data_IF_610382481512
#
_entry.id   IF_610382481512
#
_cell.length_a   1.000
_cell.length_b   1.000
_cell.length_c   1.000
_cell.angle_alpha   90.00
_cell.angle_beta   90.00
_cell.angle_gamma   90.00
#
_symmetry.space_group_name_H-M   'P 1'
#
loop_
_entity.id
_entity.type
_entity.pdbx_description
1 polymer ?
#
# COMPACT_ATOMS: atom_id res chain seq x y z
N UNK A 1 -3.76 3.08 7.57
CA UNK A 1 -4.20 1.55 7.81
C UNK A 1 -5.84 2.01 8.80
N UNK A 2 -5.53 2.24 9.97
CA UNK A 2 -6.93 2.70 11.28
C UNK A 2 -8.23 3.62 10.33
N UNK A 3 -7.93 4.81 9.62
CA UNK A 3 -8.93 4.92 9.05
C UNK A 3 -9.56 4.11 7.60
N UNK A 4 -9.20 3.64 7.38
CA UNK A 4 -9.75 2.77 6.14
C UNK A 4 -10.38 1.49 6.28
N UNK A 5 -9.81 0.87 7.81
CA UNK A 5 -10.51 -0.13 8.58
C UNK A 5 -11.81 0.60 9.25
N UNK A 6 -11.73 1.43 9.55
CA UNK A 6 -13.27 2.48 10.56
C UNK A 6 -13.85 2.75 9.26
N UNK A 7 -13.70 3.05 7.73
CA UNK A 7 -14.71 3.26 6.60
C UNK A 7 -15.36 2.09 6.45
N UNK A 8 -14.64 0.92 6.34
CA UNK A 8 -14.97 -0.88 6.07
C UNK A 8 -16.25 -0.75 7.17
N UNK A 9 -15.40 -0.60 8.44
CA UNK A 9 -16.54 -1.01 9.69
C UNK A 9 -17.80 -0.41 10.03
N UNK A 10 -17.86 1.20 9.55
CA UNK A 10 -18.93 2.09 9.18
C UNK A 10 -19.98 1.71 7.72
N UNK A 11 -19.31 1.31 6.81
CA UNK A 11 -20.23 0.30 5.85
C UNK A 11 -20.71 -0.74 6.06
N UNK A 12 -19.95 -2.04 6.75
CA UNK A 12 -20.42 -2.93 7.24
C UNK A 12 -21.75 -2.89 8.01
N UNK A 13 -21.80 -1.64 9.26
CA UNK A 13 -22.41 -1.50 9.66
C UNK A 13 -23.96 -0.65 9.31
N UNK A 14 -23.69 -0.32 8.58
CA UNK A 14 -24.72 0.25 7.80
C UNK A 14 -25.75 -0.39 6.40
N UNK A 15 -24.74 -1.19 5.88
CA UNK A 15 -25.28 -2.53 5.24
C UNK A 15 -26.60 -3.43 6.03
N UNK A 16 -25.59 -3.89 7.03
CA UNK A 16 -26.55 -4.50 8.09
C UNK A 16 -27.65 -3.52 8.32
N UNK A 17 -27.45 -2.38 9.19
CA UNK A 17 -28.62 -1.36 9.20
C UNK A 17 -29.87 -1.56 8.26
N UNK A 18 -29.45 -1.37 6.27
CA UNK A 18 -30.52 -1.38 5.75
C UNK A 18 -30.69 -2.71 5.10
N UNK A 19 -30.11 -4.11 4.96
CA UNK A 19 -30.55 -5.22 4.82
C UNK A 19 -31.94 -5.48 5.84
N UNK A 20 -31.98 -4.78 7.65
CA UNK A 20 -33.13 -4.78 8.27
C UNK A 20 -32.97 -6.42 8.60
N UNK A 21 -32.12 -6.90 8.88
CA UNK A 21 -31.53 -8.90 9.42
C UNK A 21 -32.37 -9.09 10.41
N UNK A 22 -32.86 -8.18 11.65
CA UNK A 22 -33.76 -8.51 12.64
C UNK A 22 -35.31 -8.04 12.48
N UNK A 23 -35.74 -7.41 11.69
CA UNK A 23 -37.05 -6.56 11.13
C UNK A 23 -37.28 -5.73 11.66
N UNK A 24 -36.02 -4.83 12.70
CA UNK A 24 -36.53 -3.87 13.31
C UNK A 24 -37.14 -2.76 12.57
N UNK A 25 -36.57 -2.66 11.48
CA UNK A 25 -37.06 -1.24 10.88
C UNK A 25 -38.60 -1.88 9.56
N UNK A 26 -38.40 -2.89 9.64
CA UNK A 26 -40.09 -3.16 9.01
C UNK A 26 -41.14 -2.96 9.90
N UNK A 27 -40.69 -3.63 11.59
CA UNK A 27 -41.81 -3.31 12.55
C UNK A 27 -42.28 -2.37 13.21
N UNK A 28 -41.11 -0.73 12.95
CA UNK A 28 -41.21 0.39 13.23
C UNK A 28 -42.11 1.06 12.38
N UNK A 29 -41.46 0.81 10.68
CA UNK A 29 -42.36 1.20 9.55
C UNK A 29 -43.93 0.49 9.92
N UNK A 30 -44.35 -0.40 10.28
CA UNK A 30 -45.72 -0.83 9.89
C UNK A 30 -46.37 -0.53 11.24
N UNK A 31 -45.78 0.00 12.43
CA UNK A 31 -46.22 0.59 13.41
C UNK A 31 -46.54 2.12 13.18
N UNK A 32 -45.48 3.19 12.13
CA UNK A 32 -45.98 4.48 12.25
C UNK A 32 -46.93 4.19 11.05
N UNK A 33 -46.80 3.50 9.89
CA UNK A 33 -48.42 3.29 8.68
C UNK A 33 -49.73 2.43 9.31
N UNK A 34 -49.81 2.59 10.87
CA UNK A 34 -50.88 2.09 11.04
C UNK A 34 -52.28 3.34 11.17
N UNK A 35 -53.31 3.09 11.63
CA UNK A 35 -53.89 3.88 11.43
C UNK A 35 -54.26 5.69 12.57
N UNK A 36 -53.29 5.32 13.51
CA UNK A 36 -53.04 6.01 14.07
C UNK A 36 -51.69 7.12 14.86
N UNK A 37 -51.07 7.36 12.97
CA UNK A 37 -49.78 7.77 12.63
C UNK A 37 -49.86 8.86 14.13
N UNK A 38 -50.72 9.84 13.71
CA UNK A 38 -50.15 10.90 14.83
C UNK A 38 -49.95 10.84 15.84
N UNK A 39 -50.51 9.75 16.97
CA UNK A 39 -50.65 9.61 18.17
C UNK A 39 -49.51 8.38 18.75
N UNK A 40 -49.07 7.79 17.11
CA UNK A 40 -47.43 6.96 17.95
C UNK A 40 -46.44 8.16 17.71
N UNK A 41 -46.53 8.72 16.86
CA UNK A 41 -45.70 10.08 16.65
C UNK A 41 -45.13 11.05 17.67
N UNK A 42 -46.01 11.69 18.22
CA UNK A 42 -46.66 12.61 19.57
C UNK A 42 -45.72 11.57 20.77
N UNK A 43 -46.21 10.07 21.17
CA UNK A 43 -45.69 9.22 21.56
C UNK A 43 -43.84 8.97 21.98
N UNK A 44 -43.67 8.81 20.36
CA UNK A 44 -42.26 8.83 20.33
C UNK A 44 -41.52 10.20 20.51
N UNK A 45 -42.13 11.56 19.95
CA UNK A 45 -42.06 12.88 20.23
C UNK A 45 -41.73 13.21 21.66
N UNK A 46 -42.98 13.03 22.54
CA UNK A 46 -42.37 12.98 24.25
C UNK A 46 -41.89 12.11 24.70
N UNK A 47 -41.35 11.29 24.58
CA UNK A 47 -39.91 9.99 24.70
C UNK A 47 -39.14 10.93 24.51
N UNK A 48 -38.34 11.40 23.37
CA UNK A 48 -36.93 12.10 22.66
C UNK A 48 -36.86 13.90 23.44
N UNK A 49 -37.98 14.15 23.82
CA UNK A 49 -37.79 15.57 24.19
C UNK A 49 -37.78 15.32 25.75
N UNK A 50 -38.22 14.44 26.63
CA UNK A 50 -38.09 13.77 28.07
C UNK A 50 -36.55 13.13 27.92
N UNK A 51 -35.66 12.38 27.10
CA UNK A 51 -34.51 11.74 26.92
C UNK A 51 -33.80 13.26 27.03
N UNK A 52 -34.00 14.19 25.87
CA UNK A 52 -33.23 15.71 25.91
C UNK A 52 -33.36 16.32 26.98
N UNK A 53 -34.31 16.63 27.80
CA UNK A 53 -34.42 17.34 28.97
C UNK A 53 -33.57 16.82 30.19
N UNK A 54 -33.92 15.28 30.10
CA UNK A 54 -32.66 14.72 31.21
C UNK A 54 -31.28 14.80 30.75
N UNK A 55 -30.96 15.07 29.35
CA UNK A 55 -29.24 15.10 29.34
C UNK A 55 -29.48 16.53 28.04
N UNK A 56 -29.40 17.41 29.22
CA UNK A 56 -29.28 18.69 28.19
C UNK A 56 -27.73 19.44 27.74
N UNK A 57 -26.35 19.01 28.70
CA UNK A 57 -25.14 19.07 27.69
C UNK A 57 -24.94 17.62 26.75
N UNK A 58 -25.80 16.89 26.22
CA UNK A 58 -25.19 15.87 25.64
C UNK A 58 -25.63 16.47 23.80
N UNK A 59 -24.52 17.10 23.35
CA UNK A 59 -24.39 17.71 22.34
C UNK A 59 -23.68 16.14 21.52
N UNK A 60 -24.67 15.97 20.22
CA UNK A 60 -23.91 15.56 18.85
C UNK A 60 -22.48 16.03 18.56
N UNK A 61 -21.51 15.02 18.77
CA UNK A 61 -20.31 15.35 18.79
C UNK A 61 -20.21 15.56 16.64
N UNK A 62 -20.20 17.04 16.61
CA UNK A 62 -19.82 17.29 15.23
C UNK A 62 -18.34 16.58 14.47
N UNK A 63 -19.00 15.85 13.31
CA UNK A 63 -17.61 15.45 12.22
C UNK A 63 -16.04 16.10 12.58
N UNK A 64 -16.44 17.09 12.52
CA UNK A 64 -15.17 18.15 12.55
C UNK A 64 -14.52 18.26 14.22
N UNK A 65 -15.19 17.93 14.77
CA UNK A 65 -14.60 17.69 16.75
C UNK A 65 -13.65 16.20 16.75
N UNK A 66 -14.41 15.45 15.86
CA UNK A 66 -13.94 13.87 16.08
C UNK A 66 -12.33 13.93 14.66
N UNK A 67 -12.60 14.90 14.27
CA UNK A 67 -10.80 15.32 13.23
C UNK A 67 -10.09 15.79 13.95
N UNK A 68 -10.53 16.94 14.94
CA UNK A 68 -9.63 17.93 15.63
C UNK A 68 -8.96 16.42 16.33
N UNK A 69 -9.69 15.98 17.19
CA UNK A 69 -8.96 14.81 18.55
C UNK A 69 -7.76 13.84 17.83
N UNK A 70 -8.18 13.30 16.66
CA UNK A 70 -7.71 12.44 15.70
C UNK A 70 -6.34 13.59 15.98
N UNK A 71 -6.52 14.72 15.11
CA UNK A 71 -5.26 15.31 14.82
C UNK A 71 -4.23 15.44 15.70
N UNK A 72 -5.12 16.04 17.19
CA UNK A 72 -4.64 16.25 18.49
C UNK A 72 -3.74 14.78 18.92
N UNK A 73 -3.97 14.05 19.02
CA UNK A 73 -3.76 12.42 18.87
C UNK A 73 -2.56 12.20 18.34
N UNK A 74 -2.32 12.34 16.90
CA UNK A 74 -1.13 12.11 16.23
C UNK A 74 0.15 13.35 16.34
N UNK A 75 -0.75 14.64 17.17
CA UNK A 75 0.31 15.75 17.02
C UNK A 75 0.96 15.57 18.71
N UNK A 76 0.68 14.62 19.79
CA UNK A 76 0.84 14.45 21.16
C UNK A 76 2.56 13.35 21.27
N UNK A 77 3.35 14.25 20.99
CA UNK A 77 4.79 13.84 21.24
C UNK A 77 4.98 12.42 22.63
N UNK A 78 3.84 12.36 23.70
CA UNK A 78 3.97 11.24 25.00
C UNK A 78 3.60 9.94 24.06
N UNK A 79 2.34 10.48 22.71
CA UNK A 79 1.62 8.78 22.23
C UNK A 79 2.57 7.74 22.03
N UNK A 80 2.08 6.69 22.96
CA UNK A 80 3.06 5.59 22.71
C UNK A 80 2.59 5.33 21.23
N UNK A 81 4.40 4.94 20.36
CA UNK A 81 4.60 4.40 19.70
C UNK A 81 4.28 2.63 18.56
N UNK A 82 3.50 2.32 19.51
CA UNK A 82 3.23 1.04 19.10
C UNK A 82 2.72 0.61 17.86
N UNK A 83 2.45 1.81 17.26
CA UNK A 83 2.14 1.81 15.74
C UNK A 83 3.40 2.09 14.60
N UNK A 84 4.79 1.91 14.73
CA UNK A 84 5.45 1.43 14.26
C UNK A 84 5.72 0.97 13.55
N UNK A 85 5.24 0.65 12.35
CA UNK A 85 5.73 -0.27 11.30
C UNK A 85 6.84 -0.58 11.59
N UNK A 86 7.78 -1.98 11.93
CA UNK A 86 8.88 -2.85 12.15
C UNK A 86 9.28 -2.77 10.37
N UNK A 87 10.76 -2.43 11.20
CA UNK A 87 11.45 -2.90 9.85
C UNK A 87 12.83 -3.36 10.80
N UNK A 88 13.49 -4.34 9.60
CA UNK A 88 15.12 -4.50 10.08
C UNK A 88 15.93 -3.65 9.78
N UNK A 89 16.95 -3.29 9.99
CA UNK A 89 18.38 -2.27 9.77
C UNK A 89 18.24 -2.00 8.22
N UNK A 90 18.63 -3.63 7.99
CA UNK A 90 18.64 -4.12 6.45
C UNK A 90 17.41 -3.49 5.29
N UNK A 91 16.39 -3.55 6.00
CA UNK A 91 14.93 -3.21 5.07
C UNK A 91 15.38 -1.45 4.89
N UNK A 92 15.77 -0.56 5.61
CA UNK A 92 15.87 0.65 6.03
C UNK A 92 14.23 1.41 5.55
N UNK A 93 13.72 0.94 6.53
CA UNK A 93 11.96 1.38 6.37
C UNK A 93 11.37 1.15 5.06
N UNK A 94 11.81 0.39 4.42
CA UNK A 94 10.95 -0.66 2.79
C UNK A 94 11.85 0.59 1.67
N UNK A 95 12.98 0.55 2.34
CA UNK A 95 13.81 1.14 0.74
C UNK A 95 14.65 -0.11 0.52
N UNK A 96 14.90 -1.12 1.09
CA UNK A 96 15.59 -2.12 0.51
C UNK A 96 14.77 -3.21 0.87
N UNK A 97 15.21 -4.25 0.52
CA UNK A 97 14.92 -5.97 0.73
C UNK A 97 15.73 -6.82 1.54
N UNK A 98 15.59 -7.27 3.04
CA UNK A 98 16.78 -8.32 3.30
C UNK A 98 16.04 -9.39 2.96
N UNK A 99 17.03 -9.96 1.56
CA UNK A 99 16.70 -11.49 1.18
C UNK A 99 17.76 -12.44 1.80
N UNK A 100 18.54 -12.14 2.73
CA UNK A 100 19.87 -12.83 2.98
C UNK A 100 19.15 -14.05 3.29
N UNK A 101 18.31 -14.19 4.33
CA UNK A 101 17.74 -15.54 4.57
C UNK A 101 17.24 -16.51 4.08
N UNK A 102 16.75 -16.18 3.08
CA UNK A 102 15.58 -16.41 1.80
C UNK A 102 16.87 -16.60 0.03
N UNK A 103 17.70 -16.20 0.57
CA UNK A 103 19.24 -16.60 -0.34
C UNK A 103 19.93 -18.10 0.55
N UNK A 104 20.08 -18.03 1.76
CA UNK A 104 20.58 -19.40 2.24
C UNK A 104 19.11 -20.28 2.17
N UNK A 105 17.82 -20.03 2.26
CA UNK A 105 17.07 -21.32 1.95
C UNK A 105 17.75 -21.80 0.47
N UNK A 106 17.94 -20.74 -0.65
CA UNK A 106 18.12 -21.28 -1.90
C UNK A 106 19.83 -21.31 -2.14
N UNK A 107 20.55 -21.41 -1.69
CA UNK A 107 21.61 -22.11 -1.66
C UNK A 107 21.39 -23.69 -0.74
N UNK A 108 20.30 -23.91 0.38
CA UNK A 108 20.19 -25.42 0.83
C UNK A 108 18.81 -26.57 -0.29
N UNK A 109 18.46 -25.71 -1.70
CA UNK A 109 18.42 -26.51 -2.46
C UNK A 109 19.07 -27.57 -3.24
N UNK A 110 18.86 -28.73 -3.37
CA UNK A 110 19.15 -29.60 -4.53
C UNK A 110 18.94 -29.58 -5.65
N UNK A 111 19.96 -29.67 -6.93
CA UNK A 111 20.27 -29.45 -8.06
C UNK A 111 20.09 -28.47 -8.76
N UNK A 112 20.46 -27.51 -8.20
CA UNK A 112 20.10 -25.53 -8.38
C UNK A 112 21.51 -25.30 -8.79
N UNK A 113 21.68 -24.41 -9.69
CA UNK A 113 23.11 -23.54 -9.97
C UNK A 113 22.86 -22.60 -8.50
N UNK A 114 23.84 -22.43 -8.09
CA UNK A 114 24.41 -21.45 -6.88
C UNK A 114 24.44 -20.40 -7.55
N UNK A 115 24.03 -19.55 -7.16
CA UNK A 115 24.19 -17.71 -7.36
C UNK A 115 24.63 -17.35 -6.41
N UNK A 116 25.87 -16.32 -6.55
CA UNK A 116 25.93 -14.99 -5.65
C UNK A 116 24.90 -14.23 -5.18
N UNK A 117 25.02 -13.67 -4.08
CA UNK A 117 23.51 -12.56 -3.42
C UNK A 117 23.53 -11.78 -4.62
N UNK A 118 24.07 -11.16 -5.40
CA UNK A 118 23.67 -9.99 -6.15
C UNK A 118 23.01 -11.16 -7.56
N UNK A 119 23.24 -11.71 -8.17
CA UNK A 119 22.92 -12.71 -9.04
C UNK A 119 21.18 -13.19 -8.80
N UNK A 120 21.51 -13.76 -7.18
CA UNK A 120 19.97 -13.85 -7.06
C UNK A 120 18.99 -13.03 -7.01
N UNK A 121 19.89 -11.92 -6.13
CA UNK A 121 18.76 -10.55 -6.28
C UNK A 121 18.11 -10.59 -7.61
N UNK A 122 18.65 -10.14 -8.24
CA UNK A 122 18.46 -10.22 -9.79
C UNK A 122 17.45 -11.55 -10.80
N UNK A 123 17.68 -12.52 -9.98
CA UNK A 123 17.02 -13.29 -10.65
C UNK A 123 15.89 -14.36 -9.79
N UNK A 124 15.93 -14.19 -8.29
CA UNK A 124 15.02 -14.83 -8.14
C UNK A 124 13.57 -15.68 -8.42
N UNK A 125 12.93 -15.09 -9.34
CA UNK A 125 11.88 -14.60 -9.79
C UNK A 125 11.55 -15.89 -11.02
N UNK A 126 13.10 -15.71 -11.50
CA UNK A 126 13.07 -16.76 -12.86
C UNK A 126 13.07 -18.48 -12.51
N UNK A 127 11.90 -18.48 -12.08
CA UNK A 127 11.32 -20.13 -11.89
C UNK A 127 11.54 -21.14 -12.88
N UNK A 128 11.89 -20.97 -13.85
CA UNK A 128 11.96 -21.88 -15.27
C UNK A 128 12.84 -22.41 -15.35
N UNK A 129 14.47 -22.24 -14.46
CA UNK A 129 15.72 -22.64 -14.24
C UNK A 129 15.42 -23.68 -13.36
N UNK A 130 14.60 -23.19 -12.74
CA UNK A 130 14.49 -24.51 -11.64
C UNK A 130 14.27 -25.79 -12.13
N UNK A 131 14.76 -27.09 -11.62
CA UNK A 131 14.47 -28.37 -11.92
C UNK A 131 13.25 -28.71 -11.80
N UNK A 132 12.24 -29.33 -12.47
CA UNK A 132 10.81 -29.58 -12.42
C UNK A 132 11.08 -31.40 -11.66
N UNK A 133 11.50 -31.70 -12.09
CA UNK A 133 11.84 -33.30 -11.52
C UNK A 133 12.20 -33.30 -10.31
N UNK A 134 13.26 -33.38 -10.02
CA UNK A 134 14.37 -32.98 -8.75
C UNK A 134 13.96 -32.29 -7.96
N UNK A 135 13.94 -30.92 -8.32
CA UNK A 135 13.62 -29.68 -6.78
C UNK A 135 12.64 -29.35 -6.79
N UNK A 136 11.68 -28.62 -7.97
CA UNK A 136 10.21 -28.62 -7.46
C UNK A 136 9.44 -29.41 -7.19
N UNK A 137 9.34 -30.48 -6.89
CA UNK A 137 9.04 -31.58 -6.00
C UNK A 137 9.49 -32.01 -4.91
N UNK A 138 10.23 -31.21 -4.26
CA UNK A 138 10.61 -31.46 -3.00
C UNK A 138 9.72 -30.58 -1.80
N UNK A 139 10.04 -30.87 -0.71
CA UNK A 139 9.26 -30.29 0.40
C UNK A 139 10.08 -28.99 0.28
N UNK A 140 11.60 -29.03 0.41
CA UNK A 140 12.38 -27.32 0.59
C UNK A 140 12.61 -26.35 -0.23
N UNK A 141 11.72 -27.49 -1.84
CA UNK A 141 11.63 -25.84 -2.54
C UNK A 141 9.99 -25.13 -2.43
N UNK A 142 9.12 -26.22 -2.00
CA UNK A 142 8.06 -25.63 -1.18
C UNK A 142 7.82 -24.51 0.06
N UNK A 143 8.67 -24.95 0.86
CA UNK A 143 9.21 -24.20 2.01
C UNK A 143 9.97 -22.56 1.56
N UNK A 144 10.73 -23.02 0.59
CA UNK A 144 11.62 -21.89 -0.06
C UNK A 144 10.47 -20.56 -0.49
N UNK A 145 9.67 -21.25 -1.49
CA UNK A 145 8.69 -20.20 -2.27
C UNK A 145 8.07 -19.78 -1.14
N UNK A 146 6.97 -20.55 0.38
CA UNK A 146 6.86 -20.43 1.02
C UNK A 146 6.98 -19.08 1.64
N UNK A 147 8.43 -18.85 1.84
CA UNK A 147 9.21 -18.81 2.68
C UNK A 147 9.19 -16.87 1.78
N UNK A 148 9.63 -16.93 0.87
CA UNK A 148 9.61 -16.06 0.10
C UNK A 148 8.43 -14.93 0.10
N UNK A 149 7.40 -15.87 -0.45
CA UNK A 149 6.12 -15.11 -0.79
C UNK A 149 5.30 -14.16 0.72
N UNK A 150 5.83 -14.88 1.76
CA UNK A 150 4.92 -14.57 3.60
C UNK A 150 6.24 -13.26 3.44
N UNK A 151 7.63 -13.20 3.39
CA UNK A 151 8.18 -11.96 3.61
C UNK A 151 7.86 -10.38 2.48
N UNK A 152 7.50 -11.17 1.32
CA UNK A 152 7.24 -10.35 0.06
C UNK A 152 5.85 -9.43 0.16
N UNK A 153 5.21 -10.66 1.08
CA UNK A 153 3.37 -10.08 1.29
C UNK A 153 3.65 -9.41 2.70
N UNK A 154 4.42 -9.69 3.33
CA UNK A 154 4.60 -8.82 5.12
C UNK A 154 5.41 -7.43 4.57
N UNK A 155 6.56 -7.40 3.74
CA UNK A 155 7.09 -6.20 3.31
C UNK A 155 5.86 -5.23 2.42
N UNK A 156 5.34 -5.60 1.84
CA UNK A 156 4.26 -4.97 0.70
C UNK A 156 2.82 -4.32 2.19
N UNK A 157 2.52 -5.17 2.76
CA UNK A 157 1.63 -4.99 3.66
C UNK A 157 1.94 -3.78 4.53
N UNK A 158 3.51 -3.43 4.86
CA UNK A 158 3.82 -2.58 5.39
C UNK A 158 4.41 -1.38 4.70
N UNK A 159 4.83 -1.44 3.53
CA UNK A 159 5.08 -0.43 2.72
C UNK A 159 4.10 0.13 2.16
N UNK A 160 3.20 -0.48 1.59
CA UNK A 160 2.24 -0.28 0.82
C UNK A 160 0.78 -0.69 1.53
N UNK A 161 -0.09 -0.69 2.66
CA UNK A 161 -0.73 -0.96 3.22
C UNK A 161 -2.48 -0.78 2.36
N UNK A 162 -2.22 0.16 1.67
CA UNK A 162 -3.63 0.83 1.01
C UNK A 162 -3.40 -0.42 -0.39
N UNK A 163 -2.58 -1.20 -0.68
CA UNK A 163 -2.93 -1.98 -1.51
C UNK A 163 -3.66 -3.17 -1.75
N UNK A 164 -4.77 -3.83 -2.20
CA UNK A 164 -5.13 -4.88 -2.54
C UNK A 164 -4.74 -6.15 -2.81
N UNK A 165 -3.68 -6.62 -2.17
CA UNK A 165 -2.47 -7.77 -2.48
C UNK A 165 -3.74 -9.03 -2.78
N UNK A 166 -4.94 -9.08 -2.33
CA UNK A 166 -6.20 -10.30 -2.27
C UNK A 166 -6.54 -10.38 -3.67
N UNK A 167 -6.88 -8.71 -4.48
CA UNK A 167 -7.73 -9.12 -5.57
C UNK A 167 -6.25 -9.11 -6.71
N UNK A 168 -5.16 -8.62 -6.42
CA UNK A 168 -4.01 -9.08 -7.03
C UNK A 168 -3.81 -10.48 -7.52
N UNK A 169 -3.26 -11.18 -6.10
CA UNK A 169 -3.46 -13.02 -6.43
C UNK A 169 -4.61 -13.23 -7.10
N UNK A 170 -6.06 -12.71 -6.97
CA UNK A 170 -6.52 -13.84 -7.64
C UNK A 170 -6.85 -13.38 -8.95
N UNK A 171 -6.36 -12.50 -9.47
CA UNK A 171 -6.33 -11.90 -11.00
C UNK A 171 -5.15 -12.85 -11.21
N UNK A 172 -3.82 -12.97 -10.42
CA UNK A 172 -2.73 -13.88 -10.53
C UNK A 172 -3.12 -15.49 -10.72
N UNK A 173 -3.97 -15.97 -9.95
CA UNK A 173 -4.75 -17.27 -9.94
C UNK A 173 -5.63 -17.71 -10.98
N UNK A 174 -5.81 -16.47 -11.56
CA UNK A 174 -7.09 -16.70 -13.00
C UNK A 174 -5.91 -17.05 -13.68
N UNK A 175 -4.75 -16.08 -14.02
CA UNK A 175 -4.17 -16.54 -15.25
C UNK A 175 -3.06 -17.16 -15.46
N UNK A 176 -2.56 -18.16 -13.62
CA UNK A 176 -1.90 -19.05 -13.69
C UNK A 176 -2.94 -20.00 -14.28
N UNK A 177 -4.59 -20.67 -13.83
CA UNK A 177 -5.29 -21.64 -13.75
C UNK A 177 -5.78 -21.28 -15.18
N UNK A 178 -5.56 -20.27 -16.31
CA UNK A 178 -6.10 -20.04 -17.67
C UNK A 178 -4.29 -20.95 -17.92
N UNK A 179 -3.16 -20.30 -18.47
CA UNK A 179 -2.00 -20.88 -18.53
C UNK A 179 -1.81 -22.34 -18.13
N UNK A 180 -2.05 -22.57 -17.02
CA UNK A 180 -2.66 -24.02 -17.02
C UNK A 180 -3.21 -25.49 -17.74
N UNK A 181 -4.48 -24.59 -17.86
CA UNK A 181 -5.44 -25.12 -18.80
C UNK A 181 -5.36 -25.64 -20.23
N UNK A 182 -4.74 -24.25 -20.77
CA UNK A 182 -3.82 -24.22 -22.30
C UNK A 182 -2.82 -25.12 -22.86
N UNK A 183 -2.23 -25.38 -21.14
CA UNK A 183 -1.08 -25.88 -21.22
C UNK A 183 0.39 -25.08 -21.90
N UNK A 184 0.09 -24.10 -21.84
CA UNK A 184 1.09 -22.71 -22.28
C UNK A 184 1.74 -22.33 -21.22
N UNK A 185 1.16 -22.36 -19.78
CA UNK A 185 2.52 -21.72 -18.61
C UNK A 185 4.57 -22.34 -18.94
N UNK A 186 4.99 -21.60 -19.11
CA UNK A 186 6.30 -21.73 -19.40
C UNK A 186 6.89 -22.39 -18.11
N UNK A 187 7.66 -23.50 -18.01
CA UNK A 187 8.49 -24.27 -17.32
C UNK A 187 7.54 -25.49 -16.31
N UNK A 188 6.31 -25.38 -16.83
CA UNK A 188 4.92 -26.66 -16.28
C UNK A 188 4.61 -26.97 -17.73
N UNK A 189 4.36 -28.69 -17.96
CA UNK A 189 4.15 -29.03 -18.91
C UNK A 189 3.02 -28.83 -19.69
N UNK A 190 2.97 -28.99 -20.69
CA UNK A 190 1.75 -28.63 -21.12
C UNK A 190 1.11 -29.78 -21.30
N UNK A 191 -0.73 -29.96 -21.66
CA UNK A 191 -1.14 -31.02 -21.68
C UNK A 191 -0.53 -31.93 -22.51
N UNK A 192 -0.95 -33.57 -21.57
CA UNK A 192 -0.31 -33.92 -23.16
C UNK A 192 -0.82 -34.78 -24.25
N UNK A 193 -0.41 -33.69 -25.12
CA UNK A 193 -1.11 -33.68 -26.80
C UNK A 193 -0.80 -35.33 -27.21
N UNK A 194 -2.42 -36.05 -26.93
CA UNK A 194 -2.32 -37.46 -27.91
C UNK A 194 -1.25 -37.32 -28.83
N UNK A 195 -0.33 -36.76 -29.15
CA UNK A 195 0.74 -37.32 -30.13
C UNK A 195 1.10 -38.38 -30.84
N UNK A 196 0.92 -39.37 -29.68
CA UNK A 196 0.43 -40.98 -30.62
C UNK A 196 -0.23 -42.06 -30.42
N UNK A 197 -0.91 -42.75 -31.72
CA UNK A 197 -2.05 -43.32 -31.91
C UNK A 197 -2.06 -44.22 -30.70
N UNK A 198 -3.29 -44.55 -30.28
CA UNK A 198 -3.65 -45.50 -29.32
C UNK A 198 -3.19 -46.83 -30.13
N UNK A 199 -2.18 -47.35 -28.85
CA UNK A 199 -1.58 -48.61 -29.23
C UNK A 199 -3.14 -49.96 -29.66
N UNK A 200 -2.60 -50.29 -30.80
CA UNK A 200 -3.71 -51.12 -30.98
C UNK A 200 -3.30 -52.55 -30.24
N UNK A 201 -3.50 -53.17 -29.42
CA UNK A 201 -2.83 -54.43 -28.38
C UNK A 201 -3.07 -55.82 -29.37
N UNK A 202 -4.36 -55.58 -30.35
CA UNK A 202 -4.67 -56.69 -31.09
C UNK A 202 -4.02 -57.47 -31.93
N UNK A 203 -2.84 -56.12 -32.47
CA UNK A 203 -1.87 -56.00 -33.45
C UNK A 203 -0.93 -56.93 -33.10
N UNK A 204 -0.36 -57.09 -31.79
CA UNK A 204 0.74 -58.17 -31.61
C UNK A 204 0.15 -59.30 -30.97
N UNK A 205 1.41 -60.30 -31.34
CA UNK A 205 0.89 -61.70 -31.08
C UNK A 205 1.95 -62.04 -29.81
N UNK A 206 2.64 -61.16 -29.17
CA UNK A 206 3.37 -61.35 -28.01
C UNK A 206 3.56 -60.35 -27.40
N UNK A 207 3.92 -60.69 -25.78
CA UNK A 207 4.32 -59.38 -25.21
C UNK A 207 5.85 -59.26 -25.04
N UNK A 208 6.53 -59.81 -26.24
CA UNK A 208 8.01 -59.50 -26.56
C UNK A 208 7.76 -58.66 -27.69
N UNK A 209 6.92 -58.66 -28.68
CA UNK A 209 6.93 -57.63 -29.48
C UNK A 209 6.36 -56.12 -28.86
N UNK A 210 5.76 -55.85 -28.17
CA UNK A 210 5.75 -54.86 -27.33
C UNK A 210 6.71 -54.13 -26.47
N UNK A 211 7.28 -55.06 -26.08
CA UNK A 211 8.85 -54.64 -25.84
C UNK A 211 9.56 -53.93 -26.88
N UNK A 212 9.89 -53.85 -27.83
CA UNK A 212 10.04 -53.22 -28.77
C UNK A 212 9.79 -51.57 -28.99
N UNK A 213 8.54 -51.18 -28.52
CA UNK A 213 8.05 -50.08 -28.23
C UNK A 213 8.70 -49.16 -26.96
N UNK A 214 9.62 -49.90 -26.47
CA UNK A 214 10.22 -48.69 -25.11
C UNK A 214 8.99 -48.47 -24.27
N UNK A 215 10.27 -48.07 -23.27
CA UNK A 215 9.39 -47.61 -21.93
C UNK A 215 8.29 -46.67 -21.48
N UNK A 216 8.91 -45.79 -22.37
CA UNK A 216 8.06 -44.46 -22.50
C UNK A 216 6.19 -44.73 -23.05
N UNK A 217 6.47 -45.50 -24.63
CA UNK A 217 5.38 -45.74 -25.37
C UNK A 217 4.42 -47.21 -24.51
N UNK A 218 4.75 -48.06 -23.68
CA UNK A 218 4.22 -48.44 -22.91
C UNK A 218 3.65 -48.19 -21.73
N UNK A 219 4.15 -47.22 -21.09
CA UNK A 219 3.80 -46.32 -19.84
C UNK A 219 2.48 -45.95 -20.17
N UNK A 220 2.59 -45.18 -21.43
CA UNK A 220 1.63 -44.27 -22.34
C UNK A 220 0.35 -45.45 -22.22
N UNK A 221 0.38 -46.14 -22.79
CA UNK A 221 -0.63 -46.95 -23.31
C UNK A 221 -0.94 -47.65 -21.70
N UNK A 222 -0.69 -48.02 -20.91
CA UNK A 222 -1.22 -48.60 -19.86
C UNK A 222 -2.00 -47.55 -19.21
N UNK A 223 -1.41 -45.86 -18.90
CA UNK A 223 -1.93 -45.12 -18.11
C UNK A 223 -3.58 -45.05 -19.15
N UNK A 224 -3.24 -44.77 -20.12
CA UNK A 224 -4.51 -44.22 -20.99
C UNK A 224 -5.44 -45.79 -20.89
N UNK A 225 -5.58 -47.04 -20.35
CA UNK A 225 -6.08 -47.98 -19.87
C UNK A 225 -6.38 -48.18 -18.30
N UNK A 226 -5.79 -47.03 -17.63
CA UNK A 226 -6.00 -46.92 -16.08
C UNK A 226 -5.46 -47.99 -15.21
N UNK A 227 -4.23 -48.73 -16.02
CA UNK A 227 -3.17 -49.67 -15.39
C UNK A 227 -2.41 -49.39 -14.11
N UNK A 228 -1.44 -49.88 -13.70
CA UNK A 228 -0.26 -50.13 -13.13
C UNK A 228 0.78 -50.06 -14.13
N UNK A 229 1.43 -48.95 -14.24
CA UNK A 229 2.50 -48.39 -14.97
C UNK A 229 3.86 -48.81 -14.98
N UNK A 230 4.13 -49.33 -12.85
CA UNK A 230 5.54 -49.94 -12.37
C UNK A 230 5.69 -51.10 -12.80
N UNK A 231 6.62 -51.24 -12.74
CA UNK A 231 7.82 -52.52 -13.33
C UNK A 231 9.13 -52.25 -14.28
N UNK A 232 9.84 -53.74 -14.27
CA UNK A 232 10.49 -53.49 -15.77
C UNK A 232 9.71 -53.39 -17.03
N UNK A 233 10.54 -53.44 -18.10
CA UNK A 233 10.27 -53.32 -19.17
C UNK A 233 9.05 -53.87 -19.88
N UNK A 234 9.20 -55.74 -19.65
CA UNK A 234 8.55 -56.88 -19.83
C UNK A 234 7.31 -57.03 -19.00
N UNK A 235 7.62 -56.51 -17.53
CA UNK A 235 6.54 -56.89 -16.67
C UNK A 235 5.31 -55.88 -17.26
N UNK A 236 5.79 -54.52 -18.15
CA UNK A 236 4.95 -53.20 -18.42
C UNK A 236 4.18 -54.05 -19.99
N UNK A 237 5.13 -54.84 -20.50
CA UNK A 237 4.63 -55.49 -21.49
C UNK A 237 3.45 -56.75 -21.59
N UNK A 238 4.00 -57.38 -20.50
CA UNK A 238 3.36 -58.42 -19.70
C UNK A 238 1.73 -57.93 -19.79
N UNK A 239 1.78 -57.26 -18.93
CA UNK A 239 0.53 -56.08 -18.48
C UNK A 239 -0.25 -55.40 -19.55
N UNK A 240 0.57 -54.81 -20.70
CA UNK A 240 -0.56 -54.29 -21.43
C UNK A 240 -1.11 -55.77 -22.31
N UNK A 241 -0.16 -56.46 -22.84
CA UNK A 241 -0.91 -57.96 -23.77
C UNK A 241 -2.05 -58.19 -22.79
N UNK A 242 -1.99 -58.37 -21.36
CA UNK A 242 -2.79 -59.23 -20.41
C UNK A 242 -3.80 -58.27 -20.57
N UNK A 243 -4.61 -57.13 -20.67
CA UNK A 243 -5.30 -56.39 -21.30
C UNK A 243 -5.85 -56.36 -22.67
N UNK A 244 -5.27 -57.42 -23.49
CA UNK A 244 -5.86 -57.92 -24.87
C UNK A 244 -7.40 -58.03 -24.85
N UNK A 245 -7.99 -57.84 -25.26
CA UNK A 245 -9.69 -58.40 -26.03
C UNK A 245 -10.52 -58.11 -24.53
N UNK A 246 -10.37 -57.54 -23.01
CA UNK A 246 -10.80 -57.38 -22.06
C UNK A 246 -11.18 -55.61 -21.47
N UNK A 247 -12.57 -55.66 -21.02
CA UNK A 247 -13.10 -54.81 -20.90
C UNK A 247 -12.37 -53.76 -19.67
N UNK A 248 -12.13 -52.27 -19.56
CA UNK A 248 -11.48 -52.10 -18.00
C UNK A 248 -12.12 -51.95 -16.59
N UNK A 249 -13.77 -52.91 -17.10
CA UNK A 249 -14.25 -53.33 -15.81
C UNK A 249 -14.63 -54.77 -15.52
N UNK A 250 -13.79 -55.36 -16.57
CA UNK A 250 -12.88 -57.23 -16.27
C UNK A 250 -11.99 -57.08 -15.66
N UNK A 251 -11.12 -55.92 -15.82
CA UNK A 251 -9.66 -55.82 -14.62
C UNK A 251 -10.39 -55.76 -13.53
N UNK A 252 -9.64 -56.78 -12.55
CA UNK A 252 -9.39 -56.38 -11.30
C UNK A 252 -8.97 -55.44 -10.58
N UNK A 253 -9.52 -54.93 -9.70
CA UNK A 253 -9.37 -54.05 -8.61
C UNK A 253 -8.09 -53.27 -8.46
N UNK A 254 -7.14 -54.80 -8.18
CA UNK A 254 -5.45 -54.92 -7.88
C UNK A 254 -4.66 -54.20 -9.27
N UNK A 255 -5.25 -54.51 -10.59
CA UNK A 255 -4.76 -54.15 -11.58
C UNK A 255 -4.59 -52.74 -11.95
N UNK A 256 -5.61 -51.86 -11.80
CA UNK A 256 -6.49 -50.55 -12.04
C UNK A 256 -5.40 -49.96 -10.85
N UNK A 257 -4.80 -49.02 -11.68
CA UNK A 257 -3.82 -47.14 -10.82
C UNK A 257 -4.93 -46.24 -9.92
N UNK A 258 -4.29 -46.04 -8.96
CA UNK A 258 -5.16 -45.32 -7.69
C UNK A 258 -5.40 -44.04 -8.53
N UNK A 259 -6.83 -44.06 -8.50
CA UNK A 259 -6.87 -42.42 -9.30
C UNK A 259 -6.66 -41.18 -8.28
N UNK A 260 -6.86 -41.79 -6.88
CA UNK A 260 -6.61 -40.57 -5.70
C UNK A 260 -5.41 -39.75 -5.75
N UNK A 261 -4.35 -40.12 -5.92
CA UNK A 261 -2.88 -39.89 -6.35
C UNK A 261 -2.41 -39.19 -7.33
N UNK A 262 -2.83 -38.89 -8.33
CA UNK A 262 -3.16 -38.58 -9.82
C UNK A 262 -4.06 -36.87 -9.37
N UNK A 263 -4.93 -37.26 -8.74
CA UNK A 263 -6.07 -35.84 -9.01
C UNK A 263 -4.93 -34.77 -7.54
N UNK A 264 -4.53 -35.50 -6.29
CA UNK A 264 -3.50 -34.98 -5.42
C UNK A 264 -2.14 -34.19 -6.09
N UNK A 265 -1.78 -35.01 -7.18
CA UNK A 265 -0.68 -34.00 -7.46
C UNK A 265 -0.85 -33.08 -8.74
N UNK A 266 -1.84 -33.68 -9.22
CA UNK A 266 -2.36 -32.38 -10.09
C UNK A 266 -2.65 -31.07 -9.29
N UNK A 267 -3.28 -31.16 -8.08
CA UNK A 267 -3.97 -30.03 -6.80
C UNK A 267 -2.19 -29.30 -6.49
N UNK A 268 -1.36 -30.17 -6.31
CA UNK A 268 -0.02 -29.90 -5.84
C UNK A 268 0.62 -29.28 -6.60
N UNK A 269 0.58 -29.75 -7.64
CA UNK A 269 0.88 -28.79 -9.24
C UNK A 269 0.67 -27.76 -9.31
N UNK A 270 -0.83 -27.36 -9.59
CA UNK A 270 -1.71 -26.04 -9.41
C UNK A 270 -1.27 -25.16 -8.50
N UNK A 271 -1.19 -25.92 -7.10
CA UNK A 271 -0.53 -24.61 -5.59
C UNK A 271 0.80 -24.13 -5.94
N UNK A 272 1.62 -25.01 -6.47
CA UNK A 272 2.51 -24.89 -6.72
C UNK A 272 2.91 -23.31 -8.34
N UNK A 273 2.53 -23.72 -8.56
CA UNK A 273 2.36 -22.82 -9.76
C UNK A 273 1.62 -21.47 -9.91
N UNK A 274 0.68 -21.67 -8.50
CA UNK A 274 0.09 -20.05 -8.01
C UNK A 274 1.36 -19.26 -7.16
N UNK A 275 1.69 -20.13 -6.53
CA UNK A 275 2.99 -19.82 -5.61
C UNK A 275 3.71 -18.92 -6.26
N UNK A 276 4.51 -19.50 -7.61
CA UNK A 276 5.40 -18.90 -8.98
C UNK A 276 5.13 -17.84 -8.86
N UNK A 277 3.88 -17.80 -9.99
CA UNK A 277 2.81 -17.12 -9.96
C UNK A 277 2.70 -15.46 -9.19
N UNK A 278 2.31 -15.65 -7.84
CA UNK A 278 2.50 -14.75 -6.81
C UNK A 278 3.48 -13.97 -6.75
N UNK A 279 4.90 -14.47 -7.42
CA UNK A 279 6.18 -13.77 -6.90
C UNK A 279 6.68 -13.68 -8.04
N UNK A 280 6.30 -14.33 -9.11
CA UNK A 280 6.91 -13.67 -10.74
C UNK A 280 6.87 -12.36 -11.08
N UNK A 281 7.97 -11.62 -11.20
CA UNK A 281 7.88 -10.21 -11.67
C UNK A 281 7.10 -10.19 -13.17
N UNK A 282 7.22 -11.42 -13.85
CA UNK A 282 7.34 -11.03 -15.36
C UNK A 282 5.38 -11.11 -15.58
N UNK A 283 4.93 -11.02 -14.13
CA UNK A 283 3.09 -11.03 -14.18
C UNK A 283 3.35 -9.01 -13.57
N UNK A 284 1.61 -9.23 -13.99
CA UNK A 284 1.29 -7.78 -13.86
C UNK A 284 0.91 -7.16 -12.67
N UNK A 285 0.21 -8.80 -11.63
CA UNK A 285 -0.50 -9.04 -10.75
C UNK A 285 0.54 -9.39 -9.58
N UNK A 286 1.86 -9.53 -10.01
CA UNK A 286 2.46 -10.34 -9.00
C UNK A 286 3.07 -9.10 -8.04
N UNK A 287 3.33 -9.97 -7.17
CA UNK A 287 4.42 -8.98 -6.30
C UNK A 287 5.81 -8.99 -6.04
N UNK A 288 6.35 -9.00 -7.09
CA UNK A 288 8.12 -9.12 -7.75
C UNK A 288 7.62 -7.95 -9.11
N UNK A 289 6.69 -7.98 -9.82
CA UNK A 289 6.58 -6.57 -10.28
C UNK A 289 6.48 -5.55 -9.40
N UNK A 290 5.58 -5.48 -8.68
CA UNK A 290 5.04 -4.08 -7.84
C UNK A 290 6.72 -3.83 -7.22
N UNK A 291 7.64 -4.79 -6.82
CA UNK A 291 9.01 -4.31 -5.98
C UNK A 291 9.94 -4.35 -7.10
N UNK A 292 9.77 -3.97 -8.11
CA UNK A 292 10.89 -3.70 -9.01
C UNK A 292 11.80 -2.63 -8.87
N UNK A 293 11.02 -1.55 -8.36
CA UNK A 293 12.00 -0.24 -7.72
C UNK A 293 13.09 -1.02 -6.43
N UNK A 294 12.57 -1.48 -5.29
CA UNK A 294 13.55 -1.73 -4.37
C UNK A 294 14.37 -2.89 -4.66
N UNK A 295 14.10 -4.38 -5.35
CA UNK A 295 15.10 -4.69 -5.55
C UNK A 295 15.96 -4.11 -6.40
N UNK A 296 15.92 -3.24 -7.55
CA UNK A 296 16.61 -2.87 -8.05
C UNK A 296 17.31 -1.83 -7.10
N UNK A 297 16.99 -1.22 -6.21
CA UNK A 297 17.83 -0.31 -4.82
C UNK A 297 18.49 -1.35 -4.09
N UNK A 298 17.74 -2.17 -3.85
CA UNK A 298 18.56 -3.61 -3.15
C UNK A 298 19.83 -3.96 -3.64
N UNK A 299 19.84 -4.03 -4.88
CA UNK A 299 20.87 -4.64 -5.65
C UNK A 299 21.55 -3.68 -5.97
N UNK A 300 21.64 -2.50 -6.07
CA UNK A 300 23.08 -1.25 -6.24
C UNK A 300 23.28 -1.21 -4.79
N UNK A 301 22.74 -1.08 -4.07
CA UNK A 301 23.17 -1.13 -2.15
C UNK A 301 24.20 -1.65 -1.98
N UNK A 302 23.72 -3.67 -2.87
CA UNK A 302 24.74 -4.35 -2.22
C UNK A 302 25.90 -4.23 -3.04
N UNK A 303 25.81 -4.22 -3.91
CA UNK A 303 26.90 -3.84 -5.53
C UNK A 303 28.21 -2.58 -4.48
N UNK A 304 27.33 -1.42 -4.17
CA UNK A 304 28.09 -0.36 -3.90
C UNK A 304 28.38 -1.05 -1.95
N UNK A 305 28.11 -1.41 -1.32
CA UNK A 305 28.78 -2.17 -0.21
C UNK A 305 29.61 -3.10 -0.47
N UNK A 306 29.56 -4.51 -1.87
CA UNK A 306 30.42 -4.95 -2.01
C UNK A 306 31.84 -4.23 -2.72
N UNK A 307 31.78 -2.96 -3.58
CA UNK A 307 32.57 -2.42 -3.80
C UNK A 307 33.89 -1.64 -3.07
N UNK A 308 33.17 -1.19 -1.77
CA UNK A 308 33.93 -0.71 -1.25
C UNK A 308 35.01 -1.49 0.25
N UNK A 309 36.15 -0.77 0.41
CA UNK A 309 37.50 -1.14 1.33
C UNK A 309 36.89 -1.11 2.50
N UNK A 310 37.75 -2.25 3.30
CA UNK A 310 37.35 -2.90 4.75
C UNK A 310 37.46 -1.32 5.45
N UNK A 311 37.64 -0.06 5.91
CA UNK A 311 37.90 0.87 6.64
C UNK A 311 36.56 1.76 6.09
N UNK A 312 35.81 1.54 4.92
CA UNK A 312 35.04 2.13 4.49
C UNK A 312 33.72 1.91 5.06
N UNK A 313 33.74 0.62 5.15
CA UNK A 313 32.08 0.16 5.46
C UNK A 313 31.75 0.21 6.89
N UNK A 314 32.97 0.05 7.91
CA UNK A 314 32.55 0.91 9.64
C UNK A 314 32.17 1.93 9.75
N UNK A 315 32.07 3.00 8.93
CA UNK A 315 31.34 4.11 8.79
C UNK A 315 29.94 4.73 8.06
N UNK A 316 29.77 2.86 7.62
CA UNK A 316 28.18 3.49 6.96
C UNK A 316 26.90 2.42 7.58
N UNK A 317 27.62 1.27 8.35
CA UNK A 317 27.30 0.21 9.42
C UNK A 317 26.37 1.60 10.54
N UNK A 318 27.51 2.55 10.90
CA UNK A 318 27.26 3.97 11.60
C UNK A 318 26.47 4.51 10.41
N UNK A 319 25.13 4.24 10.04
CA UNK A 319 24.18 4.80 9.17
C UNK A 319 24.07 6.37 10.57
N UNK A 320 24.09 7.40 10.08
CA UNK A 320 22.97 8.41 11.52
C UNK A 320 22.50 7.70 11.56
N UNK A 321 22.46 7.56 13.26
CA UNK A 321 21.32 7.63 13.90
C UNK A 321 20.78 9.36 13.78
N UNK A 322 19.19 9.49 13.76
CA UNK A 322 18.53 10.47 13.76
C UNK A 322 18.60 10.90 15.24
N UNK A 323 20.18 10.68 15.77
CA UNK A 323 20.62 11.43 16.95
C UNK A 323 19.86 12.88 16.31
N UNK A 324 18.57 13.25 17.10
CA UNK A 324 18.60 14.80 17.31
C UNK A 324 19.70 15.02 17.75
N UNK A 325 21.01 15.70 17.11
CA UNK A 325 22.47 16.42 17.30
C UNK A 325 21.75 17.67 16.38
N UNK A 326 21.42 17.74 17.93
CA UNK A 326 21.68 19.86 17.62
C UNK A 326 23.00 19.90 18.28
N UNK A 327 24.26 19.30 17.56
CA UNK A 327 25.08 19.77 17.25
C UNK A 327 25.66 20.90 16.20
N UNK A 328 25.14 22.10 16.92
CA UNK A 328 25.64 23.36 16.36
C UNK A 328 26.79 23.50 15.59
N UNK A 329 26.83 23.31 14.17
CA UNK A 329 27.81 23.41 13.48
C UNK A 329 28.07 25.03 13.04
N UNK A 330 29.22 25.71 13.87
CA UNK A 330 29.65 26.97 13.93
C UNK A 330 30.35 27.45 12.82
N UNK A 331 30.29 27.06 11.72
CA UNK A 331 30.62 27.21 10.68
C UNK A 331 29.97 28.17 9.67
N UNK A 332 30.43 29.46 9.67
CA UNK A 332 29.14 30.48 8.85
C UNK A 332 29.55 30.02 7.11
N UNK A 333 28.03 29.81 6.63
CA UNK A 333 28.32 29.17 5.86
C UNK A 333 28.55 29.81 4.63
N UNK A 334 29.18 30.04 3.44
CA UNK A 334 29.74 30.55 2.56
C UNK A 334 28.79 30.79 1.58
N UNK A 335 28.52 32.26 2.11
CA UNK A 335 27.18 32.81 1.26
C UNK A 335 27.52 34.38 0.36
N UNK A 336 28.29 33.97 -0.07
CA UNK A 336 28.89 34.73 -1.21
C UNK A 336 28.04 35.88 -1.91
N UNK A 337 26.71 35.66 -1.96
CA UNK A 337 25.71 36.49 -2.73
C UNK A 337 24.83 36.97 -1.53
N UNK A 338 25.25 36.87 -0.06
CA UNK A 338 24.25 37.68 0.84
C UNK A 338 22.95 37.44 0.70
N UNK A 339 22.84 36.40 0.13
CA UNK A 339 20.76 35.86 0.37
C UNK A 339 20.74 35.20 1.15
N UNK A 340 19.25 35.83 1.84
CA UNK A 340 18.75 34.80 3.13
C UNK A 340 18.62 33.70 3.11
N UNK A 341 18.81 32.65 4.15
CA UNK A 341 19.37 32.03 4.63
C UNK A 341 17.73 31.43 5.00
N UNK A 342 17.49 29.68 4.03
CA UNK A 342 16.24 29.10 4.51
C UNK A 342 15.89 28.66 5.96
N UNK A 343 15.26 27.81 6.53
CA UNK A 343 14.86 26.95 7.18
C UNK A 343 15.92 26.41 7.76
N UNK A 344 16.78 25.73 6.29
CA UNK A 344 17.57 24.40 6.65
C UNK A 344 19.22 24.99 6.70
N UNK A 345 19.15 27.09 7.20
CA UNK A 345 20.75 27.19 7.47
C UNK A 345 21.33 27.47 6.20
N UNK A 346 20.90 26.79 5.10
CA UNK A 346 21.86 27.63 3.32
C UNK A 346 21.41 28.83 2.92
N UNK A 347 21.52 29.03 1.95
CA UNK A 347 21.42 30.33 1.26
C UNK A 347 20.52 29.44 0.17
N UNK A 348 18.86 30.57 0.12
CA UNK A 348 17.80 29.95 -0.77
C UNK A 348 18.17 30.69 -2.22
N UNK A 349 17.94 29.29 -2.98
CA UNK A 349 18.77 29.25 -4.14
C UNK A 349 18.01 30.71 -5.22
N UNK A 350 18.78 31.42 -5.86
CA UNK A 350 18.60 32.75 -6.41
C UNK A 350 17.39 32.37 -7.60
N UNK A 351 16.79 31.75 -7.97
CA UNK A 351 15.07 31.70 -9.29
C UNK A 351 14.31 31.78 -8.10
N UNK A 352 14.42 30.98 -6.75
CA UNK A 352 13.61 30.85 -5.77
C UNK A 352 13.11 32.25 -5.01
N UNK A 353 14.49 33.12 -4.97
CA UNK A 353 14.52 34.27 -4.31
C UNK A 353 14.12 35.22 -5.47
N UNK A 354 13.88 35.04 -6.67
CA UNK A 354 13.34 36.11 -7.44
C UNK A 354 12.07 35.50 -7.84
N UNK A 355 11.49 34.26 -7.56
CA UNK A 355 10.10 33.70 -8.03
C UNK A 355 9.50 34.34 -6.94
N UNK A 356 9.76 34.24 -5.76
CA UNK A 356 8.86 35.15 -4.37
C UNK A 356 9.10 36.16 -4.05
N UNK A 357 9.79 37.19 -5.03
CA UNK A 357 10.11 38.47 -5.05
C UNK A 357 11.15 38.92 -3.87
N UNK A 358 11.47 37.91 -2.96
CA UNK A 358 12.54 38.56 -2.07
C UNK A 358 13.61 39.45 -2.34
N UNK A 359 13.66 40.18 -3.71
CA UNK A 359 14.61 40.78 -4.21
C UNK A 359 14.38 42.48 -4.22
N UNK A 360 13.03 42.02 -3.90
CA UNK A 360 11.72 43.64 -3.72
C UNK A 360 11.93 44.15 -2.68
N UNK A 361 12.62 45.42 -2.05
CA UNK A 361 13.06 45.97 -0.72
C UNK A 361 11.52 46.82 -0.79
N UNK A 362 10.62 46.61 0.25
CA UNK A 362 9.96 47.83 0.52
C UNK A 362 9.93 48.22 2.18
N UNK A 363 9.98 49.49 2.40
CA UNK A 363 10.18 50.38 3.86
C UNK A 363 8.99 50.83 4.38
N UNK A 364 8.98 50.84 5.40
CA UNK A 364 7.72 51.32 6.34
C UNK A 364 8.34 52.39 7.33
N UNK A 365 7.66 53.46 7.07
CA UNK A 365 8.09 55.18 7.70
C UNK A 365 7.16 54.88 8.69
N UNK A 366 6.64 54.54 9.59
CA UNK A 366 5.48 53.87 10.51
C UNK A 366 5.98 52.74 11.36
N UNK A 367 6.77 51.97 10.81
CA UNK A 367 7.85 51.34 11.82
C UNK A 367 8.96 51.93 11.69
N UNK A 368 9.54 52.94 11.51
CA UNK A 368 10.94 53.64 11.79
C UNK A 368 11.44 53.21 10.56
N UNK A 369 10.69 53.02 9.15
CA UNK A 369 11.69 53.15 8.06
C UNK A 369 12.67 51.80 7.93
N UNK A 370 12.26 50.62 8.62
CA UNK A 370 12.38 49.55 8.18
C UNK A 370 12.07 48.57 6.96
N UNK A 371 13.11 47.90 6.22
CA UNK A 371 12.65 47.46 4.98
C UNK A 371 12.70 45.90 5.51
N UNK A 372 11.54 45.37 4.77
CA UNK A 372 11.02 44.24 4.47
C UNK A 372 11.22 44.10 3.30
N UNK A 373 12.04 42.51 3.05
CA UNK A 373 12.64 41.79 2.01
C UNK A 373 10.95 40.83 1.39
N UNK A 374 10.88 40.89 0.16
CA UNK A 374 9.59 40.61 -0.51
C UNK A 374 7.90 41.13 -0.15
N UNK A 375 6.71 40.70 -1.24
CA UNK A 375 5.41 41.53 -1.23
C UNK A 375 5.29 40.91 0.37
N UNK A 376 5.29 39.13 0.76
CA UNK A 376 4.28 38.55 1.22
C UNK A 376 5.12 39.25 2.84
N UNK A 377 5.92 38.55 3.12
CA UNK A 377 6.36 39.51 4.49
C UNK A 377 6.37 41.11 4.67
N UNK A 378 6.04 41.95 3.68
CA UNK A 378 5.63 43.49 3.96
C UNK A 378 3.99 43.08 4.04
N UNK A 379 3.17 42.19 3.58
CA UNK A 379 1.85 42.18 3.92
C UNK A 379 1.41 41.62 5.76
N UNK A 380 2.33 40.77 5.78
CA UNK A 380 2.07 40.68 7.06
C UNK A 380 2.32 41.54 8.09
N UNK A 381 3.40 42.52 7.87
CA UNK A 381 4.32 43.11 9.05
C UNK A 381 3.03 44.37 9.70
N UNK A 382 1.83 44.28 8.59
CA UNK A 382 0.57 45.70 9.26
C UNK A 382 0.21 44.95 10.48
N UNK A 383 0.29 43.40 10.60
CA UNK A 383 -0.41 42.77 11.71
C UNK A 383 0.74 42.23 12.87
N UNK A 384 1.97 42.46 12.63
CA UNK A 384 3.06 42.37 13.63
C UNK A 384 3.17 43.32 14.72
N UNK A 385 3.58 43.06 15.34
CA UNK A 385 3.62 43.94 17.06
C UNK A 385 4.50 45.33 16.63
N UNK A 386 5.37 45.28 15.82
CA UNK A 386 6.27 46.88 15.49
C UNK A 386 5.22 47.62 15.15
N UNK A 387 4.45 47.49 13.88
CA UNK A 387 3.74 48.30 13.07
C UNK A 387 2.61 48.87 14.43
N UNK A 388 2.20 47.62 14.79
CA UNK A 388 0.81 48.03 15.83
C UNK A 388 1.39 48.74 16.74
N UNK A 389 2.40 48.58 17.27
CA UNK A 389 3.27 49.58 18.35
C UNK A 389 3.15 51.18 17.83
N UNK A 390 4.23 51.24 16.30
CA UNK A 390 3.79 52.65 15.83
C UNK A 390 2.37 52.92 15.62
N UNK A 391 1.47 51.94 15.29
CA UNK A 391 0.26 52.76 14.93
C UNK A 391 -0.50 53.55 16.57
N UNK A 392 0.26 52.80 17.38
CA UNK A 392 -0.66 53.33 18.79
C UNK A 392 0.34 54.55 19.15
N UNK A 393 1.93 54.46 18.99
CA UNK A 393 2.17 56.21 19.31
C UNK A 393 1.99 56.77 18.54
N UNK A 394 1.27 57.17 17.32
CA UNK A 394 0.83 57.75 16.51
C UNK A 394 -0.91 58.25 17.05
N UNK A 395 -1.49 57.15 18.39
CA UNK A 395 -2.68 57.31 18.45
C UNK A 395 -3.79 56.81 17.40
N UNK A 396 -3.31 55.99 17.19
CA UNK A 396 -4.32 55.64 15.64
C UNK A 396 -4.90 54.07 15.84
N UNK A 397 -5.63 53.76 15.86
CA UNK A 397 -6.41 52.37 15.95
C UNK A 397 -5.71 51.49 14.96
N UNK A 398 -5.46 50.22 15.00
CA UNK A 398 -4.92 49.29 13.84
C UNK A 398 -6.04 48.30 13.76
N UNK A 399 -6.37 48.82 12.84
CA UNK A 399 -8.06 48.30 12.20
C UNK A 399 -7.52 48.11 10.66
N UNK A 400 -8.10 47.25 9.98
CA UNK A 400 -7.99 47.27 8.22
C UNK A 400 -8.12 48.05 7.75
N UNK A 401 -8.63 49.33 7.94
CA UNK A 401 -8.47 50.34 7.01
C UNK A 401 -8.00 51.09 6.77
N UNK A 402 -6.61 50.84 7.61
CA UNK A 402 -5.13 51.42 7.64
C UNK A 402 -3.99 50.05 6.92
N UNK A 403 -4.31 49.15 6.20
CA UNK A 403 -4.27 48.18 5.63
C UNK A 403 -3.15 48.79 4.46
N UNK A 404 -2.13 48.57 4.32
CA UNK A 404 -1.11 49.05 3.44
C UNK A 404 -0.95 50.83 3.40
N UNK A 405 -0.78 51.40 4.22
CA UNK A 405 -0.21 52.59 4.95
C UNK A 405 0.92 52.64 5.32
N UNK A 406 1.87 53.00 4.76
CA UNK A 406 3.41 53.10 5.60
C UNK A 406 3.45 54.38 5.52
N UNK A 407 3.64 55.30 5.04
CA UNK A 407 3.50 56.35 5.55
C UNK A 407 2.72 57.48 6.63
N UNK A 408 3.46 57.58 7.57
CA UNK A 408 3.01 58.68 8.48
C UNK A 408 1.74 59.61 8.32
N UNK A 409 2.02 60.54 7.38
CA UNK A 409 1.31 61.55 7.11
C UNK A 409 -0.16 61.26 5.92
N UNK A 410 0.16 60.28 5.39
CA UNK A 410 -1.04 59.23 5.01
C UNK A 410 -2.08 58.78 5.83
N UNK A 411 -1.59 58.05 7.24
CA UNK A 411 -2.16 57.33 7.99
C UNK A 411 -2.73 58.58 8.81
N UNK A 412 -2.14 59.59 9.28
CA UNK A 412 -2.87 60.91 10.02
C UNK A 412 -3.61 61.48 9.43
N UNK A 413 -3.84 61.67 7.92
CA UNK A 413 -4.73 62.26 7.03
C UNK A 413 -6.06 61.44 6.81
N UNK A 414 -6.16 60.22 6.46
CA UNK A 414 -7.06 58.86 6.78
C UNK A 414 -7.35 59.00 8.46
N UNK A 415 -7.10 59.62 9.14
CA UNK A 415 -7.68 59.18 10.59
C UNK A 415 -8.39 60.53 10.89
N UNK A 416 -7.87 61.63 10.25
CA UNK A 416 -8.75 62.76 10.78
C UNK A 416 -10.01 62.77 9.21
N UNK A 417 -9.80 61.70 8.47
CA UNK A 417 -10.86 62.17 7.93
C UNK A 417 -12.04 61.18 8.07
N UNK A 418 -11.58 59.66 8.82
CA UNK A 418 -12.65 59.00 9.31
C UNK A 418 -13.57 59.22 10.76
N UNK A 419 -12.80 60.52 11.41
CA UNK A 419 -12.56 60.96 12.54
C UNK A 419 -13.74 62.22 12.24
N UNK A 420 -13.80 63.05 11.20
CA UNK A 420 -14.61 64.07 10.73
C UNK A 420 -16.01 63.21 10.82
N UNK A 421 -16.14 62.14 9.73
CA UNK A 421 -17.26 61.41 9.56
C UNK A 421 -17.85 60.50 10.27
N UNK A 422 -17.15 60.51 11.52
CA UNK A 422 -17.83 59.71 13.03
C UNK A 422 -18.65 61.21 13.58
N UNK A 423 -18.34 62.50 13.55
CA UNK A 423 -18.66 63.00 14.27
C UNK A 423 -19.84 63.78 13.45
N UNK A 424 -19.85 64.20 12.29
CA UNK A 424 -21.01 64.35 10.97
C UNK A 424 -22.38 63.63 11.21
N UNK A 425 -21.86 62.03 11.50
CA UNK A 425 -22.47 60.94 11.74
C UNK A 425 -23.69 61.39 13.16
N UNK A 426 -22.73 61.73 14.25
CA UNK A 426 -22.83 61.91 15.50
C UNK A 426 -24.22 63.29 15.60
N UNK A 427 -24.10 64.22 14.76
CA UNK A 427 -25.06 65.13 14.88
C UNK A 427 -26.29 65.29 14.35
N UNK A 428 -26.39 63.79 13.79
CA UNK A 428 -27.71 63.23 13.06
C UNK A 428 -28.79 62.23 13.85
N UNK A 429 -29.15 62.19 15.24
CA UNK A 429 -29.97 61.70 15.64
C UNK A 429 -30.45 62.32 16.82
N UNK A 430 -31.53 63.36 16.81
CA UNK A 430 -32.88 63.07 17.58
C UNK A 430 -33.67 64.66 17.58
N UNK A 431 -34.11 64.81 16.15
CA UNK A 431 -35.70 65.32 16.13
C UNK A 431 -36.36 65.27 14.73
N UNK A 432 -36.64 64.67 14.13
CA UNK A 432 -37.33 64.45 12.47
C UNK A 432 -38.00 63.03 12.66
N UNK A 433 -38.65 62.26 13.70
CA UNK A 433 -39.56 61.48 13.57
C UNK A 433 -40.95 61.84 14.36
N UNK A 434 -41.36 62.83 14.41
CA UNK A 434 -42.46 63.08 15.08
C UNK A 434 -43.18 64.08 14.09
N UNK A 435 -43.67 63.68 12.68
CA UNK A 435 -44.69 64.67 11.92
C UNK A 435 -44.91 63.06 10.51
N UNK A 436 -45.78 62.21 10.74
CA UNK A 436 -46.79 62.12 9.53
C UNK A 436 -47.59 60.96 10.45
N UNK A 437 -49.06 61.52 10.55
CA UNK A 437 -50.30 61.18 10.32
C UNK A 437 -50.79 60.57 9.09
#
# INVERSE_FOLDING_TARGET
IYLFQRYHACTDSLERMYTDNDGARKREMDAIAGPNEFAEFYARLKLLKDAHRRNPDELAEPLSMEFQKMQEEIADPEREEYDMVQFTDEESYGRFLDMHEIHALYLNLKNVKKLDYITYLAQFDKFTDIPRNTTKKTGAYKEYLSTLKEYLVYFMDRTRPLHNLKEEFAKSDAEVDRLLAEGSLPGWPSQPTPKEAPIDVSAYSSPVELESLGLDRLKAALMALGLKCGGTLKERAERLYASKGLRAGDLGRDALAKKTDEAKERARTAALAKLEGHIKCSCNYSIGNLLMDERDATRENVERKQARTVGENEEDDEEPQVESDEEENDGVPYNPKNLPLGWDGKPIPYWLYKLHGLNISYSCEICGNQVYKGPKAFQKHFNEWRHSHGMRCLGIPNTAHFANITQIKDALDLWNKIKGDKVSFSSFSFSDVANSY
#
